data_IF_701159306261
#
_entry.id   IF_701159306261
#
_cell.length_a   1.000
_cell.length_b   1.000
_cell.length_c   1.000
_cell.angle_alpha   90.00
_cell.angle_beta   90.00
_cell.angle_gamma   90.00
#
_symmetry.space_group_name_H-M   'P 1'
#
loop_
_entity.id
_entity.type
_entity.pdbx_description
1 polymer ?
#
# COMPACT_ATOMS: atom_id res chain seq x y z
N UNK A 1 -60.36 -61.85 -36.50
CA UNK A 1 -59.71 -61.77 -34.65
C UNK A 1 -58.12 -61.23 -35.50
N UNK A 2 -58.22 -59.82 -35.05
CA UNK A 2 -56.96 -59.30 -35.12
C UNK A 2 -55.93 -59.40 -33.85
N UNK A 3 -54.65 -59.77 -33.73
CA UNK A 3 -53.60 -59.46 -33.09
C UNK A 3 -52.84 -57.83 -32.78
N UNK A 4 -52.84 -57.99 -31.53
CA UNK A 4 -52.32 -56.30 -30.67
C UNK A 4 -51.00 -56.86 -30.98
N UNK A 5 -50.61 -55.42 -31.25
CA UNK A 5 -49.62 -54.63 -31.32
C UNK A 5 -48.69 -54.13 -30.23
N UNK A 6 -48.18 -55.12 -29.49
CA UNK A 6 -47.44 -54.68 -27.85
C UNK A 6 -46.10 -54.45 -28.02
N UNK A 7 -45.32 -53.64 -28.81
CA UNK A 7 -43.91 -53.35 -28.86
C UNK A 7 -43.46 -51.77 -29.05
N UNK A 8 -43.90 -51.14 -27.79
CA UNK A 8 -43.28 -49.51 -27.81
C UNK A 8 -41.80 -49.54 -27.98
N UNK A 9 -41.02 -49.23 -28.93
CA UNK A 9 -40.00 -49.05 -28.56
C UNK A 9 -39.79 -47.64 -27.90
N UNK A 10 -39.16 -47.30 -26.72
CA UNK A 10 -38.66 -46.07 -26.18
C UNK A 10 -37.77 -45.71 -27.23
N UNK A 11 -38.59 -44.08 -27.71
CA UNK A 11 -37.57 -43.79 -28.62
C UNK A 11 -36.16 -43.78 -28.42
N UNK A 12 -35.07 -44.14 -29.00
CA UNK A 12 -33.39 -44.12 -28.68
C UNK A 12 -32.77 -42.78 -28.84
N UNK A 13 -32.76 -41.60 -27.85
CA UNK A 13 -32.18 -40.56 -27.84
C UNK A 13 -30.87 -40.22 -28.25
N UNK A 14 -31.10 -39.65 -29.75
CA UNK A 14 -29.92 -39.46 -30.51
C UNK A 14 -29.58 -37.80 -29.98
N UNK A 15 -27.99 -38.64 -29.37
CA UNK A 15 -27.25 -37.39 -28.80
C UNK A 15 -26.89 -35.86 -29.89
N UNK A 16 -27.26 -35.59 -30.61
CA UNK A 16 -27.15 -35.07 -31.64
C UNK A 16 -28.54 -33.81 -31.19
N UNK A 17 -30.05 -34.26 -31.10
CA UNK A 17 -31.09 -33.73 -30.23
C UNK A 17 -30.93 -33.04 -29.06
N UNK A 18 -29.52 -33.38 -27.77
CA UNK A 18 -29.61 -33.35 -26.66
C UNK A 18 -28.40 -32.24 -26.55
N UNK A 19 -27.42 -32.09 -27.88
CA UNK A 19 -26.78 -30.89 -27.82
C UNK A 19 -27.84 -29.93 -28.63
N UNK A 20 -28.51 -30.21 -29.45
CA UNK A 20 -29.20 -28.87 -29.72
C UNK A 20 -30.18 -28.21 -28.86
N UNK A 21 -30.92 -28.97 -28.36
CA UNK A 21 -31.38 -28.13 -26.51
C UNK A 21 -30.80 -27.56 -25.83
N UNK A 22 -29.68 -28.06 -25.58
CA UNK A 22 -28.46 -27.84 -24.44
C UNK A 22 -28.10 -26.21 -25.14
N UNK A 23 -28.03 -26.17 -26.81
CA UNK A 23 -27.18 -24.53 -27.62
C UNK A 23 -28.28 -23.86 -26.74
N UNK A 24 -29.93 -24.54 -27.31
CA UNK A 24 -30.67 -23.23 -27.41
C UNK A 24 -31.18 -22.54 -25.93
N UNK A 25 -30.50 -23.51 -24.94
CA UNK A 25 -30.74 -23.51 -23.13
C UNK A 25 -29.45 -22.17 -23.24
N UNK A 26 -28.43 -22.55 -23.44
CA UNK A 26 -27.29 -21.39 -23.22
C UNK A 26 -27.86 -20.20 -24.48
N UNK A 27 -27.87 -19.94 -25.07
CA UNK A 27 -28.56 -19.17 -26.30
C UNK A 27 -29.56 -18.02 -25.83
N UNK A 28 -30.82 -18.96 -25.12
CA UNK A 28 -31.79 -17.98 -24.27
C UNK A 28 -31.12 -17.89 -22.96
N UNK A 29 -30.42 -18.41 -22.44
CA UNK A 29 -29.76 -17.55 -20.83
C UNK A 29 -29.00 -16.55 -21.23
N UNK A 30 -28.38 -16.64 -22.50
CA UNK A 30 -27.17 -15.31 -22.51
C UNK A 30 -28.11 -14.21 -23.07
N UNK A 31 -28.78 -14.30 -24.17
CA UNK A 31 -30.19 -13.54 -24.30
C UNK A 31 -30.83 -12.41 -23.39
N UNK A 32 -31.41 -13.02 -22.20
CA UNK A 32 -31.80 -13.25 -21.06
C UNK A 32 -30.86 -12.12 -20.10
N UNK A 33 -29.87 -12.51 -20.10
CA UNK A 33 -28.63 -11.98 -19.05
C UNK A 33 -27.82 -11.09 -20.49
N UNK A 34 -27.91 -10.51 -21.37
CA UNK A 34 -27.34 -9.60 -22.66
C UNK A 34 -26.23 -8.63 -21.99
N UNK A 35 -27.28 -7.71 -21.25
CA UNK A 35 -27.29 -6.41 -20.64
C UNK A 35 -25.73 -6.73 -19.59
N UNK A 36 -26.23 -7.44 -18.60
CA UNK A 36 -25.02 -8.00 -17.53
C UNK A 36 -23.89 -8.98 -17.94
N UNK A 37 -24.06 -9.08 -19.30
CA UNK A 37 -23.13 -9.71 -19.97
C UNK A 37 -22.30 -8.94 -20.64
N UNK A 38 -22.76 -7.81 -21.18
CA UNK A 38 -22.44 -7.23 -21.59
C UNK A 38 -21.63 -5.87 -20.93
N UNK A 39 -22.13 -5.66 -19.61
CA UNK A 39 -21.32 -4.76 -18.56
C UNK A 39 -19.98 -5.41 -18.00
N UNK A 40 -20.58 -6.64 -17.86
CA UNK A 40 -18.95 -7.21 -17.36
C UNK A 40 -18.17 -7.36 -18.05
N UNK A 41 -18.04 -7.67 -19.31
CA UNK A 41 -17.39 -7.31 -21.26
C UNK A 41 -16.64 -6.26 -20.97
N UNK A 42 -17.47 -4.94 -20.69
CA UNK A 42 -16.90 -3.59 -20.71
C UNK A 42 -16.22 -3.87 -19.71
N UNK A 43 -16.41 -3.75 -18.15
CA UNK A 43 -15.36 -3.95 -17.13
C UNK A 43 -14.02 -4.95 -17.03
N UNK A 44 -14.46 -6.11 -17.76
CA UNK A 44 -12.90 -6.99 -18.17
C UNK A 44 -12.25 -6.22 -19.46
N UNK A 45 -12.56 -5.37 -20.08
CA UNK A 45 -12.59 -4.88 -21.36
C UNK A 45 -11.54 -3.37 -20.54
N UNK A 46 -11.89 -2.55 -19.73
CA UNK A 46 -11.70 -1.49 -19.20
C UNK A 46 -10.46 -2.39 -17.87
N UNK A 47 -10.53 -3.38 -16.78
CA UNK A 47 -9.51 -3.92 -16.34
C UNK A 47 -8.30 -4.38 -17.50
N UNK A 48 -8.13 -4.73 -18.85
CA UNK A 48 -7.86 -5.41 -19.29
C UNK A 48 -6.95 -3.46 -20.14
N UNK A 49 -7.25 -2.64 -20.74
CA UNK A 49 -6.47 -1.54 -20.77
C UNK A 49 -6.05 -1.01 -19.99
N UNK A 50 -6.16 -1.20 -18.61
CA UNK A 50 -5.60 -0.56 -17.66
C UNK A 50 -4.63 -1.36 -16.93
N UNK A 51 -4.13 -1.99 -18.06
CA UNK A 51 -3.10 -3.39 -17.42
C UNK A 51 -2.80 -4.48 -16.37
N UNK A 52 -4.58 -4.41 -15.77
CA UNK A 52 -5.02 -5.13 -14.30
C UNK A 52 -4.56 -6.73 -14.67
N UNK A 53 -5.25 -7.15 -15.76
CA UNK A 53 -5.84 -8.51 -16.19
C UNK A 53 -4.36 -8.90 -16.47
N UNK A 54 -3.16 -7.99 -16.86
CA UNK A 54 -1.67 -8.73 -16.97
C UNK A 54 -1.29 -8.82 -16.21
N UNK A 55 -1.25 -7.48 -15.04
CA UNK A 55 -0.45 -7.98 -13.70
C UNK A 55 -1.18 -9.08 -12.94
N UNK A 56 -2.39 -9.02 -13.44
CA UNK A 56 -2.80 -10.58 -12.58
C UNK A 56 -2.03 -11.75 -13.15
N UNK A 57 -2.09 -12.08 -14.41
CA UNK A 57 -2.23 -13.20 -14.96
C UNK A 57 -0.45 -13.08 -14.63
N UNK A 58 0.34 -12.38 -14.74
CA UNK A 58 1.87 -12.38 -14.56
C UNK A 58 1.92 -13.25 -13.16
N UNK A 59 1.13 -12.58 -12.39
CA UNK A 59 1.41 -12.92 -11.00
C UNK A 59 1.03 -14.66 -11.09
N UNK A 60 -0.07 -14.78 -11.76
CA UNK A 60 -0.64 -16.51 -11.47
C UNK A 60 0.54 -17.37 -12.66
N UNK A 61 0.96 -16.67 -13.68
CA UNK A 61 2.33 -17.27 -14.27
C UNK A 61 3.30 -17.64 -13.49
N UNK A 62 3.59 -16.66 -12.97
CA UNK A 62 4.81 -16.70 -12.13
C UNK A 62 4.60 -17.18 -10.27
N UNK A 63 3.35 -18.01 -10.39
CA UNK A 63 3.37 -18.34 -8.94
C UNK A 63 4.31 -19.53 -8.22
N UNK A 64 5.27 -20.34 -8.93
CA UNK A 64 6.36 -20.51 -8.33
C UNK A 64 7.44 -19.59 -7.94
N UNK A 65 7.82 -18.98 -8.75
CA UNK A 65 8.63 -17.62 -8.66
C UNK A 65 8.33 -16.44 -7.77
N UNK A 66 7.08 -16.25 -6.93
CA UNK A 66 6.56 -15.03 -6.69
C UNK A 66 5.69 -15.65 -5.54
N UNK A 67 4.39 -16.56 -5.89
CA UNK A 67 3.21 -16.86 -5.05
C UNK A 67 3.21 -17.59 -3.92
N UNK A 68 4.08 -18.63 -3.57
CA UNK A 68 3.61 -19.47 -2.51
C UNK A 68 4.68 -18.54 -1.32
N UNK A 69 5.96 -18.51 -1.54
CA UNK A 69 6.83 -17.92 -0.50
C UNK A 69 6.78 -16.49 0.22
N UNK A 70 6.84 -15.95 -1.36
CA UNK A 70 6.67 -14.23 -0.70
C UNK A 70 5.21 -13.67 -0.40
N UNK A 71 4.07 -14.46 -0.38
CA UNK A 71 2.93 -14.44 0.22
C UNK A 71 3.12 -14.76 1.88
N UNK A 72 3.91 -16.01 1.67
CA UNK A 72 3.69 -16.32 3.08
C UNK A 72 4.51 -15.78 3.80
N UNK A 73 5.94 -15.38 3.08
CA UNK A 73 6.75 -14.21 3.97
C UNK A 73 6.14 -12.36 4.76
N UNK A 74 5.04 -12.36 3.72
CA UNK A 74 4.15 -11.35 3.59
C UNK A 74 2.94 -11.00 4.38
N UNK A 75 2.67 -13.07 4.85
CA UNK A 75 1.64 -13.29 5.92
C UNK A 75 2.36 -13.08 7.30
N UNK A 76 3.75 -13.35 7.53
CA UNK A 76 4.92 -13.05 8.76
C UNK A 76 3.78 -12.36 9.21
N UNK A 77 4.10 -12.39 10.43
CA UNK A 77 3.86 -10.96 11.81
C UNK A 77 4.99 -10.27 11.55
N UNK A 78 6.08 -9.84 11.21
CA UNK A 78 7.37 -8.92 10.88
C UNK A 78 6.61 -7.72 10.08
N UNK A 79 6.33 -8.77 8.83
CA UNK A 79 5.95 -8.27 7.58
C UNK A 79 4.67 -6.98 7.86
N UNK A 80 3.85 -8.14 8.46
CA UNK A 80 2.31 -7.16 9.15
C UNK A 80 3.04 -5.87 10.04
N UNK A 81 3.71 -6.33 10.66
CA UNK A 81 4.37 -5.25 11.50
C UNK A 81 4.92 -3.85 10.56
N UNK A 82 6.08 -4.43 9.95
CA UNK A 82 6.20 -3.43 9.04
C UNK A 82 5.35 -2.48 8.36
N UNK A 83 4.49 -3.67 7.50
CA UNK A 83 3.61 -2.41 6.80
C UNK A 83 2.62 -1.32 7.72
N UNK A 84 2.34 -1.97 8.85
CA UNK A 84 1.58 -1.33 10.10
C UNK A 84 2.65 0.00 10.61
N UNK A 85 3.75 -0.33 10.67
CA UNK A 85 4.74 0.73 11.17
C UNK A 85 5.15 1.85 9.58
N UNK A 86 5.21 1.44 8.43
CA UNK A 86 5.40 1.50 7.47
C UNK A 86 3.96 2.70 6.88
N UNK A 87 2.57 2.19 7.11
CA UNK A 87 1.85 3.04 6.95
C UNK A 87 1.54 4.18 8.30
N UNK A 88 1.98 3.93 9.23
CA UNK A 88 2.18 4.34 10.44
C UNK A 88 3.08 5.91 10.30
N UNK A 89 4.12 5.28 9.69
CA UNK A 89 4.92 6.54 9.57
C UNK A 89 4.56 7.52 8.36
N UNK A 90 3.91 6.89 6.88
CA UNK A 90 3.50 7.77 5.84
C UNK A 90 2.55 8.81 6.69
N UNK A 91 1.22 8.26 7.94
CA UNK A 91 0.58 8.81 7.99
C UNK A 91 1.23 10.19 9.09
N UNK A 92 2.28 9.57 9.63
CA UNK A 92 2.52 10.45 10.84
C UNK A 92 3.16 11.83 9.67
N UNK A 93 4.18 11.42 8.58
CA UNK A 93 4.66 12.55 7.86
C UNK A 93 3.66 13.39 6.95
N UNK A 94 2.32 12.71 7.09
CA UNK A 94 1.62 13.63 6.33
C UNK A 94 0.58 14.78 7.12
N UNK A 95 0.46 14.33 8.32
CA UNK A 95 0.40 15.68 9.19
C UNK A 95 1.43 16.48 9.60
N UNK A 96 2.26 16.37 9.24
CA UNK A 96 3.15 17.50 9.14
C UNK A 96 2.87 18.61 7.93
N UNK A 97 2.71 19.80 8.61
CA UNK A 97 2.64 21.19 8.00
C UNK A 97 3.31 21.60 7.23
N UNK A 98 3.01 21.50 5.63
CA UNK A 98 3.79 21.50 4.81
C UNK A 98 5.05 22.70 4.45
N UNK A 99 4.45 24.06 5.18
CA UNK A 99 5.11 25.03 5.04
C UNK A 99 6.42 24.58 6.33
N UNK A 100 6.01 24.32 7.68
CA UNK A 100 6.84 23.86 8.37
C UNK A 100 7.93 23.13 8.11
N UNK A 101 7.81 22.17 7.10
CA UNK A 101 8.64 20.88 6.90
C UNK A 101 9.34 21.85 5.72
N UNK A 102 8.93 22.68 4.95
CA UNK A 102 9.78 23.23 4.09
C UNK A 102 10.57 24.32 4.95
N UNK A 103 10.18 24.75 5.82
CA UNK A 103 11.11 25.91 6.16
C UNK A 103 12.15 24.77 7.37
N UNK A 104 12.00 23.89 7.70
CA UNK A 104 12.67 22.77 8.35
C UNK A 104 14.20 22.56 7.46
N UNK A 105 13.12 22.26 5.89
CA UNK A 105 14.73 21.63 5.15
C UNK A 105 15.41 23.18 4.35
N UNK A 106 14.81 23.94 4.36
CA UNK A 106 15.70 24.98 3.71
C UNK A 106 17.01 25.51 5.00
N UNK A 107 16.39 25.12 5.81
CA UNK A 107 17.39 25.70 7.50
C UNK A 107 18.36 24.16 7.55
N UNK A 108 18.53 23.21 7.08
CA UNK A 108 19.15 21.69 7.17
C UNK A 108 20.28 22.27 5.96
N UNK A 109 19.23 22.70 4.74
CA UNK A 109 19.68 22.70 3.61
C UNK A 109 21.27 23.83 3.69
N UNK A 110 20.95 24.90 4.38
CA UNK A 110 21.60 26.16 4.26
C UNK A 110 22.59 26.11 5.65
N UNK A 111 22.34 25.07 6.70
CA UNK A 111 23.23 24.77 7.38
C UNK A 111 24.53 23.50 7.31
N UNK A 112 24.25 23.26 5.85
CA UNK A 112 24.74 22.27 5.38
C UNK A 112 25.97 22.59 4.63
N UNK A 113 25.41 23.73 3.32
CA UNK A 113 26.52 24.57 2.86
C UNK A 113 27.62 25.25 3.74
N UNK A 114 26.90 25.50 4.74
CA UNK A 114 27.89 26.52 5.89
C UNK A 114 28.89 25.45 6.16
N UNK A 115 28.45 23.92 6.47
CA UNK A 115 29.31 23.27 7.15
C UNK A 115 30.33 22.79 5.94
N UNK A 116 30.00 22.56 4.78
CA UNK A 116 30.59 22.30 3.33
C UNK A 116 31.65 23.61 3.17
N UNK A 117 31.47 24.59 3.49
CA UNK A 117 32.30 25.97 2.86
C UNK A 117 33.17 26.16 3.99
N UNK A 118 32.93 25.65 5.55
CA UNK A 118 33.96 25.68 7.07
C UNK A 118 35.04 24.59 6.43
N UNK A 119 34.95 23.23 5.54
CA UNK A 119 35.75 22.48 5.46
C UNK A 119 37.31 22.97 4.84
N UNK A 120 37.13 24.29 3.68
CA UNK A 120 37.94 24.60 2.85
C UNK A 120 39.37 25.13 3.52
N UNK A 121 39.66 24.82 4.95
CA UNK A 121 40.63 25.37 5.46
C UNK A 121 41.59 25.16 7.28
N UNK A 122 40.79 25.17 7.70
CA UNK A 122 40.58 25.36 9.38
C UNK A 122 41.24 23.39 10.35
N UNK A 123 42.26 24.09 11.53
CA UNK A 123 42.56 23.11 12.34
C UNK A 123 41.24 22.38 13.06
N UNK A 124 41.25 21.69 14.12
CA UNK A 124 40.17 20.77 15.01
C UNK A 124 39.88 22.40 15.72
N UNK A 125 38.77 22.84 15.86
CA UNK A 125 37.93 23.68 16.86
C UNK A 125 38.77 23.38 17.80
N UNK A 126 39.14 23.93 19.15
CA UNK A 126 39.52 23.71 20.41
C UNK A 126 38.35 23.96 21.35
N UNK A 127 37.96 23.75 22.49
CA UNK A 127 37.23 24.00 23.41
C UNK A 127 36.46 25.20 23.71
N UNK A 128 37.54 25.83 23.82
CA UNK A 128 37.33 27.36 24.36
C UNK A 128 36.70 28.62 22.72
N UNK A 129 36.71 27.96 21.38
CA UNK A 129 36.47 28.47 20.14
C UNK A 129 34.91 27.70 20.27
N UNK A 130 34.51 26.58 20.48
CA UNK A 130 33.32 26.16 20.61
C UNK A 130 32.26 26.51 21.94
N UNK A 131 33.08 26.96 22.81
CA UNK A 131 32.65 27.75 23.93
C UNK A 131 32.29 29.04 23.57
N UNK A 132 33.04 30.06 22.59
CA UNK A 132 32.91 31.40 22.28
C UNK A 132 31.63 30.95 21.07
N UNK A 133 31.88 30.07 20.26
CA UNK A 133 30.99 29.97 18.99
C UNK A 133 29.40 29.82 19.76
N UNK A 134 29.43 28.75 20.84
CA UNK A 134 28.16 28.87 21.65
C UNK A 134 27.19 29.96 22.06
N UNK A 135 27.91 30.75 22.47
CA UNK A 135 27.36 32.42 23.01
C UNK A 135 27.15 33.04 21.68
N UNK A 136 27.65 32.66 20.07
CA UNK A 136 26.76 33.21 18.89
C UNK A 136 25.33 33.31 19.13
N UNK A 137 24.37 34.28 18.49
CA UNK A 137 23.34 34.74 18.37
C UNK A 137 22.95 33.26 17.56
N UNK A 138 23.22 33.13 16.26
CA UNK A 138 22.71 32.44 15.20
C UNK A 138 22.98 30.90 15.72
N UNK A 139 24.28 30.58 16.45
CA UNK A 139 24.20 28.99 17.07
C UNK A 139 23.15 29.16 18.66
N UNK A 140 22.24 29.96 19.53
CA UNK A 140 21.90 30.18 20.68
C UNK A 140 20.45 29.57 19.66
N UNK A 141 20.22 30.25 18.70
CA UNK A 141 18.60 29.91 17.86
C UNK A 141 18.77 28.97 17.93
N UNK A 142 19.42 28.02 17.00
CA UNK A 142 19.26 26.29 16.92
C UNK A 142 19.39 25.42 17.91
N UNK A 143 20.30 26.00 19.49
CA UNK A 143 20.57 25.19 20.68
C UNK A 143 18.87 25.51 21.40
N UNK A 144 18.25 26.47 20.93
CA UNK A 144 16.87 27.31 21.79
C UNK A 144 15.80 26.65 20.54
N UNK A 145 15.76 26.22 19.73
CA UNK A 145 14.62 25.44 18.92
C UNK A 145 14.50 23.93 19.21
N UNK A 146 16.23 23.19 19.31
CA UNK A 146 16.82 21.95 20.10
C UNK A 146 15.52 21.82 21.39
N UNK A 147 16.12 23.05 21.53
CA UNK A 147 15.62 22.67 23.15
C UNK A 147 14.10 22.70 23.19
N UNK A 148 13.22 23.75 22.83
CA UNK A 148 12.02 23.49 22.84
C UNK A 148 11.35 22.44 22.07
N UNK A 149 11.45 21.74 20.99
CA UNK A 149 11.61 20.31 20.58
C UNK A 149 11.59 19.48 21.57
N UNK A 150 12.72 19.00 22.24
CA UNK A 150 13.14 18.46 23.38
C UNK A 150 12.10 18.28 24.42
N UNK A 151 11.87 19.55 25.07
CA UNK A 151 10.62 19.70 25.99
C UNK A 151 9.43 19.97 25.34
N UNK A 152 8.79 19.82 24.00
CA UNK A 152 7.59 19.34 24.14
C UNK A 152 7.45 17.82 23.50
N UNK A 153 8.65 17.23 23.18
CA UNK A 153 8.82 15.75 23.17
C UNK A 153 8.63 15.03 24.59
N UNK A 154 9.30 16.22 25.70
CA UNK A 154 9.01 15.32 27.09
C UNK A 154 7.84 15.65 27.94
N UNK A 155 6.87 16.94 27.82
CA UNK A 155 6.01 16.42 28.02
C UNK A 155 4.92 15.70 27.33
N UNK A 156 4.97 15.19 25.68
CA UNK A 156 3.99 14.48 25.60
C UNK A 156 4.17 12.92 25.96
N UNK A 157 5.66 12.74 26.52
CA UNK A 157 5.96 11.34 26.92
C UNK A 157 5.43 11.03 28.43
N UNK A 158 5.32 12.24 29.11
CA UNK A 158 4.86 11.99 30.63
C UNK A 158 3.30 12.26 30.72
N UNK A 159 2.55 13.14 29.36
CA UNK A 159 1.10 12.62 29.40
C UNK A 159 0.70 11.41 29.17
N UNK A 160 1.06 10.48 28.52
CA UNK A 160 1.14 9.27 27.69
C UNK A 160 1.26 8.37 29.34
N UNK A 161 2.59 8.36 30.05
CA UNK A 161 2.23 7.74 30.99
C UNK A 161 1.52 8.08 32.06
N UNK A 162 0.73 9.10 32.20
CA UNK A 162 -0.08 9.62 33.23
C UNK A 162 -1.36 9.02 33.15
N UNK A 163 -2.06 9.14 31.80
CA UNK A 163 -3.11 8.12 31.51
C UNK A 163 -3.17 6.79 31.01
N UNK A 164 -1.96 6.53 31.30
CA UNK A 164 -1.85 4.64 31.45
C UNK A 164 -1.65 4.27 33.13
N UNK A 165 -1.13 5.10 34.03
CA UNK A 165 -1.38 5.06 35.45
C UNK A 165 -3.07 5.14 36.09
N UNK A 166 -3.52 5.78 35.48
CA UNK A 166 -5.03 5.68 36.01
C UNK A 166 -6.02 4.99 35.45
N UNK A 167 -5.51 3.75 34.52
CA UNK A 167 -6.10 2.84 33.37
C UNK A 167 -5.46 1.69 33.98
N UNK A 168 -4.86 1.70 35.45
CA UNK A 168 -4.93 0.42 36.02
C UNK A 168 -5.37 -0.12 37.70
#
# INVERSE_FOLDING_TARGET
>A
MAKAITQIEPPRQDPGEERALSLEQLLQTVVQHQEALSVTMDILGELHRAGILEIAQGLLKNREEVGAIAINQLNQPEAHRMIKNGMAGLQWLGRIDPDQLHSVAQAAENGMEQALEARDGHKPIGLWELARQARDPEVRTSLGMLTRFLQGMGKAVRSQSEDRGERR
#
